data_IF_195664849885
#
_entry.id   IF_195664849885
#
_cell.length_a   1.000
_cell.length_b   1.000
_cell.length_c   1.000
_cell.angle_alpha   90.00
_cell.angle_beta   90.00
_cell.angle_gamma   90.00
#
_symmetry.space_group_name_H-M   'P 1'
#
loop_
_entity.id
_entity.type
_entity.pdbx_description
1 polymer ?
#
# COMPACT_ATOMS: atom_id res chain seq x y z
N UNK A 1 -54.87 -21.81 -42.45
CA UNK A 1 -53.51 -22.49 -41.97
C UNK A 1 -52.45 -21.65 -41.53
N UNK A 2 -52.26 -20.39 -42.50
CA UNK A 2 -51.21 -19.44 -42.75
C UNK A 2 -51.04 -17.80 -40.83
N UNK A 3 -52.66 -17.88 -40.93
CA UNK A 3 -52.29 -16.92 -39.56
C UNK A 3 -52.26 -18.02 -38.23
N UNK A 4 -52.46 -19.33 -38.06
CA UNK A 4 -51.76 -19.96 -36.82
C UNK A 4 -50.31 -19.62 -36.75
N UNK A 5 -49.65 -20.29 -38.34
CA UNK A 5 -48.19 -20.56 -38.26
C UNK A 5 -47.89 -19.14 -37.35
N UNK A 6 -48.36 -17.92 -38.02
CA UNK A 6 -47.32 -16.88 -37.64
C UNK A 6 -47.96 -16.83 -36.83
N UNK A 7 -49.03 -16.48 -35.71
CA UNK A 7 -49.15 -16.58 -34.02
C UNK A 7 -48.29 -17.04 -33.33
N UNK A 8 -47.78 -18.50 -33.68
CA UNK A 8 -46.83 -19.28 -33.47
C UNK A 8 -45.51 -19.13 -33.32
N UNK A 9 -45.12 -19.04 -34.20
CA UNK A 9 -43.68 -17.69 -34.52
C UNK A 9 -43.40 -16.43 -33.81
N UNK A 10 -44.69 -15.67 -33.33
CA UNK A 10 -44.44 -14.11 -32.79
C UNK A 10 -44.35 -14.91 -31.42
N UNK A 11 -45.50 -15.66 -31.03
CA UNK A 11 -45.29 -16.45 -29.73
C UNK A 11 -43.89 -16.95 -29.28
N UNK A 12 -43.52 -17.44 -30.08
CA UNK A 12 -41.61 -18.16 -30.08
C UNK A 12 -40.54 -16.80 -29.70
N UNK A 13 -40.98 -15.91 -30.81
CA UNK A 13 -40.26 -14.61 -30.40
C UNK A 13 -40.19 -13.81 -29.18
N UNK A 14 -41.42 -13.81 -29.15
CA UNK A 14 -41.68 -13.23 -27.75
C UNK A 14 -40.83 -13.65 -26.40
N UNK A 15 -41.21 -15.26 -26.61
CA UNK A 15 -40.82 -15.67 -25.25
C UNK A 15 -39.15 -16.30 -25.58
N UNK A 16 -38.58 -16.10 -26.48
CA UNK A 16 -37.21 -16.07 -27.16
C UNK A 16 -36.61 -14.44 -26.02
N UNK A 17 -37.01 -13.44 -27.00
CA UNK A 17 -37.07 -12.44 -26.30
C UNK A 17 -36.40 -12.07 -25.11
N UNK A 18 -38.05 -12.60 -24.35
CA UNK A 18 -37.95 -12.44 -22.42
C UNK A 18 -36.72 -13.02 -22.10
N UNK A 19 -36.40 -14.26 -22.70
CA UNK A 19 -35.57 -15.46 -21.61
C UNK A 19 -34.09 -14.86 -22.09
N UNK A 20 -33.76 -14.05 -23.63
CA UNK A 20 -32.80 -13.53 -23.40
C UNK A 20 -32.15 -12.32 -22.70
N UNK A 21 -33.44 -11.49 -23.00
CA UNK A 21 -33.54 -10.63 -21.53
C UNK A 21 -33.55 -10.48 -20.26
N UNK A 22 -33.87 -11.48 -19.40
CA UNK A 22 -33.46 -11.90 -18.15
C UNK A 22 -32.16 -12.53 -18.04
N UNK A 23 -31.61 -13.55 -18.86
CA UNK A 23 -30.48 -13.79 -19.33
C UNK A 23 -29.42 -12.48 -19.06
N UNK A 24 -29.90 -11.74 -19.87
CA UNK A 24 -28.82 -10.40 -19.79
C UNK A 24 -28.62 -9.43 -18.55
N UNK A 25 -30.01 -9.50 -17.82
CA UNK A 25 -30.33 -8.92 -16.30
C UNK A 25 -29.33 -9.33 -15.85
N UNK A 26 -29.53 -11.08 -15.85
CA UNK A 26 -28.51 -11.60 -14.35
C UNK A 26 -27.22 -11.83 -14.90
N UNK A 27 -26.54 -11.63 -15.69
CA UNK A 27 -25.05 -11.54 -16.24
C UNK A 27 -24.64 -9.98 -16.29
N UNK A 28 -25.48 -8.91 -16.21
CA UNK A 28 -25.45 -7.69 -15.79
C UNK A 28 -25.36 -7.31 -14.50
N UNK A 29 -26.17 -7.95 -13.84
CA UNK A 29 -26.10 -7.94 -12.29
C UNK A 29 -25.01 -8.47 -11.46
N UNK A 30 -24.70 -10.10 -11.89
CA UNK A 30 -23.45 -10.23 -11.33
C UNK A 30 -21.96 -9.75 -11.94
N UNK A 31 -21.99 -9.23 -13.06
CA UNK A 31 -20.92 -8.33 -13.16
C UNK A 31 -20.78 -7.17 -12.55
N UNK A 32 -21.81 -6.68 -12.46
CA UNK A 32 -21.93 -5.39 -11.38
C UNK A 32 -21.20 -5.68 -10.38
N UNK A 33 -21.39 -6.95 -9.38
CA UNK A 33 -20.72 -7.48 -8.23
C UNK A 33 -19.40 -7.57 -8.40
N UNK A 34 -18.80 -8.62 -9.68
CA UNK A 34 -17.61 -8.85 -9.58
C UNK A 34 -16.84 -7.88 -9.79
N UNK A 35 -17.03 -6.93 -10.82
CA UNK A 35 -16.62 -4.89 -10.64
C UNK A 35 -16.05 -5.10 -9.62
N UNK A 36 -16.67 -4.83 -8.44
CA UNK A 36 -16.73 -4.50 -6.96
C UNK A 36 -15.79 -4.82 -6.26
N UNK A 37 -15.36 -6.20 -6.94
CA UNK A 37 -14.66 -7.39 -5.94
C UNK A 37 -13.35 -6.89 -6.34
N UNK A 38 -13.16 -6.62 -8.41
CA UNK A 38 -11.89 -6.42 -8.36
C UNK A 38 -11.31 -5.08 -8.18
N UNK A 39 -12.43 -3.80 -8.14
CA UNK A 39 -11.73 -2.37 -7.74
C UNK A 39 -11.36 -2.68 -6.26
N UNK A 40 -12.17 -3.05 -5.14
CA UNK A 40 -11.78 -3.49 -3.78
C UNK A 40 -10.32 -4.02 -3.92
N UNK A 41 -10.02 -5.41 -4.19
CA UNK A 41 -8.69 -6.08 -4.40
C UNK A 41 -7.68 -5.02 -5.04
N UNK A 42 -7.83 -4.48 -6.05
CA UNK A 42 -6.68 -3.25 -6.72
C UNK A 42 -6.43 -1.73 -6.35
N UNK A 43 -7.54 -1.67 -5.11
CA UNK A 43 -7.58 -0.34 -4.30
C UNK A 43 -6.60 -1.08 -2.83
N UNK A 44 -6.99 -2.53 -2.42
CA UNK A 44 -6.22 -3.00 -1.93
C UNK A 44 -4.88 -3.61 -1.99
N UNK A 45 -4.35 -3.34 -2.98
CA UNK A 45 -2.76 -3.74 -3.58
C UNK A 45 -2.19 -2.37 -4.04
N UNK A 46 -2.95 -1.30 -4.71
CA UNK A 46 -1.93 0.01 -4.02
C UNK A 46 -1.87 0.54 -3.12
N UNK A 47 -2.71 0.30 -2.39
CA UNK A 47 -2.24 0.42 -0.50
C UNK A 47 -0.94 0.11 -0.38
N UNK A 48 -1.57 -1.18 -0.42
CA UNK A 48 -0.25 -2.02 0.16
C UNK A 48 1.61 -1.39 -0.45
N UNK A 49 1.20 -1.37 -1.72
CA UNK A 49 2.37 -0.32 -2.64
C UNK A 49 2.93 0.70 -1.91
N UNK A 50 1.60 1.50 -1.77
CA UNK A 50 2.09 2.84 -1.52
C UNK A 50 2.79 2.97 0.29
N UNK A 51 1.91 2.25 1.34
CA UNK A 51 2.54 2.05 2.32
C UNK A 51 4.11 1.49 2.79
N UNK A 52 4.27 0.21 1.67
CA UNK A 52 5.97 -0.07 1.21
C UNK A 52 6.64 1.23 1.43
N UNK A 53 6.16 2.01 0.10
CA UNK A 53 6.83 3.39 -0.01
C UNK A 53 7.12 3.96 1.04
N UNK A 54 5.74 4.40 1.44
CA UNK A 54 6.25 5.42 2.84
C UNK A 54 6.75 4.85 3.85
N UNK A 55 6.90 3.59 3.99
CA UNK A 55 7.50 2.85 4.96
C UNK A 55 8.97 3.56 4.96
N UNK A 56 9.44 3.09 3.65
CA UNK A 56 10.85 3.12 3.25
C UNK A 56 11.42 4.20 3.04
N UNK A 57 10.85 4.94 2.88
CA UNK A 57 11.20 6.50 2.59
C UNK A 57 11.11 7.36 3.66
N UNK A 58 10.52 7.07 4.83
CA UNK A 58 10.23 7.58 5.52
C UNK A 58 11.37 7.48 6.80
N UNK A 59 11.23 5.70 6.61
CA UNK A 59 12.53 5.19 7.62
C UNK A 59 13.99 5.54 6.76
N UNK A 60 14.43 5.95 5.72
CA UNK A 60 15.73 6.14 5.02
C UNK A 60 15.80 7.67 5.14
N UNK A 61 14.95 8.60 5.19
CA UNK A 61 15.14 9.83 5.44
C UNK A 61 15.10 10.59 6.73
N UNK A 62 15.10 9.76 7.59
CA UNK A 62 15.46 10.01 9.00
C UNK A 62 17.03 9.62 9.41
N UNK A 63 17.10 8.57 9.28
CA UNK A 63 18.35 8.04 8.42
C UNK A 63 19.74 9.02 7.69
N UNK A 64 18.90 9.44 7.30
CA UNK A 64 19.84 10.49 5.98
C UNK A 64 20.28 11.77 6.66
N UNK A 65 18.97 12.03 7.58
CA UNK A 65 19.27 13.37 8.58
C UNK A 65 19.45 13.63 9.94
N UNK A 66 19.71 12.41 10.34
CA UNK A 66 20.31 12.29 11.33
C UNK A 66 21.96 12.03 10.91
N UNK A 67 22.58 11.97 9.96
CA UNK A 67 23.63 11.56 9.57
C UNK A 67 24.22 12.94 8.96
N UNK A 68 23.69 13.40 7.88
CA UNK A 68 23.83 14.79 7.85
C UNK A 68 24.17 15.58 8.94
N UNK A 69 22.91 15.47 10.17
CA UNK A 69 23.59 16.20 11.33
C UNK A 69 24.72 15.84 12.09
N UNK A 70 24.85 14.94 12.20
CA UNK A 70 26.12 14.66 12.97
C UNK A 70 27.12 14.84 12.26
N UNK A 71 27.37 14.75 10.47
CA UNK A 71 28.66 15.29 10.02
C UNK A 71 28.74 16.43 10.01
N UNK A 72 27.68 17.57 9.65
CA UNK A 72 27.89 18.95 9.31
C UNK A 72 27.16 19.59 10.24
N UNK A 73 26.99 19.69 11.50
CA UNK A 73 26.05 19.69 12.62
C UNK A 73 25.76 21.14 12.27
N UNK A 74 24.63 21.13 10.92
CA UNK A 74 23.65 21.87 10.04
C UNK A 74 22.31 21.70 10.69
N UNK A 75 21.69 23.13 11.77
CA UNK A 75 19.90 22.63 12.04
C UNK A 75 19.25 22.31 11.47
N UNK A 76 19.13 22.37 10.23
CA UNK A 76 18.35 22.12 9.23
C UNK A 76 18.35 21.04 9.18
N UNK A 77 19.12 19.79 9.01
CA UNK A 77 18.92 18.84 9.26
C UNK A 77 18.45 18.29 10.35
N UNK A 78 18.58 18.52 11.58
CA UNK A 78 17.93 18.31 12.83
C UNK A 78 16.21 18.72 12.62
N UNK A 79 16.08 19.98 11.89
CA UNK A 79 14.59 20.43 11.64
C UNK A 79 13.96 19.50 11.02
N UNK A 80 14.59 19.07 9.54
CA UNK A 80 14.20 18.29 8.33
C UNK A 80 13.78 16.55 9.04
N UNK A 81 14.46 16.47 10.31
CA UNK A 81 14.44 15.15 11.15
C UNK A 81 13.32 14.98 12.08
N UNK A 82 12.74 15.91 12.54
CA UNK A 82 11.68 16.39 13.61
C UNK A 82 10.80 16.64 12.81
N UNK A 83 10.52 17.07 11.75
CA UNK A 83 9.43 17.69 10.76
C UNK A 83 8.93 16.06 9.92
N UNK A 84 10.11 15.32 10.03
CA UNK A 84 9.27 13.90 9.03
C UNK A 84 8.53 13.35 10.23
N UNK A 85 9.43 13.47 11.68
CA UNK A 85 8.84 12.38 12.77
C UNK A 85 7.58 12.87 12.98
N UNK A 86 7.05 13.89 13.05
CA UNK A 86 5.93 14.88 13.82
C UNK A 86 5.21 14.48 12.23
N UNK A 87 5.37 14.30 11.31
CA UNK A 87 4.33 13.94 10.02
C UNK A 87 3.72 12.53 10.28
N UNK A 88 4.42 11.65 10.56
CA UNK A 88 4.10 10.44 11.04
C UNK A 88 3.97 9.96 9.78
N UNK A 89 4.11 9.93 8.80
CA UNK A 89 4.39 8.96 7.32
C UNK A 89 4.24 7.64 7.26
N UNK A 90 5.00 7.28 8.59
CA UNK A 90 5.09 5.51 8.86
C UNK A 90 4.27 5.48 9.45
N UNK A 91 3.71 5.73 10.95
CA UNK A 91 2.76 5.71 11.36
C UNK A 91 1.30 5.80 10.69
N UNK A 92 0.85 6.68 9.57
CA UNK A 92 -0.01 7.32 8.68
C UNK A 92 -0.15 5.70 8.07
N UNK A 93 0.72 5.03 6.97
CA UNK A 93 1.55 4.26 6.42
C UNK A 93 0.48 2.71 6.89
N UNK A 94 1.09 2.68 8.35
CA UNK A 94 0.40 1.30 9.15
C UNK A 94 -1.12 1.29 9.23
N UNK A 95 -1.69 2.46 9.67
CA UNK A 95 -2.83 3.03 10.34
C UNK A 95 -3.33 3.06 8.56
N UNK A 96 -3.07 2.90 7.77
CA UNK A 96 -3.83 2.48 6.34
C UNK A 96 -3.87 0.99 6.27
N UNK A 97 -3.17 0.50 6.76
CA UNK A 97 -3.15 -1.09 6.23
C UNK A 97 -4.07 -1.67 7.66
N UNK A 98 -4.23 -1.31 8.69
CA UNK A 98 -4.47 -1.64 9.73
C UNK A 98 -6.02 -2.38 9.09
N UNK A 99 -7.15 -1.65 8.71
CA UNK A 99 -8.66 -2.24 8.61
C UNK A 99 -8.37 -3.23 7.52
N UNK A 100 -7.63 -3.45 7.22
CA UNK A 100 -7.44 -5.14 6.15
C UNK A 100 -6.60 -6.01 6.49
N UNK A 101 -5.84 -6.07 7.20
CA UNK A 101 -4.60 -7.01 7.56
C UNK A 101 -4.28 -7.28 9.32
N UNK A 102 -4.75 -6.08 9.90
CA UNK A 102 -5.24 -6.27 11.91
C UNK A 102 -5.50 -7.82 11.86
N UNK A 103 -4.62 -8.79 13.56
CA UNK A 103 -4.53 -9.92 13.69
C UNK A 103 -4.10 -10.70 12.33
N UNK A 104 -3.10 -10.20 11.60
CA UNK A 104 -2.47 -11.26 10.43
C UNK A 104 -1.00 -11.13 11.35
N UNK A 105 -0.34 -12.19 11.12
CA UNK A 105 1.13 -12.51 11.76
C UNK A 105 2.23 -11.62 11.03
N UNK A 106 1.98 -11.32 9.58
CA UNK A 106 2.55 -10.52 8.75
C UNK A 106 2.53 -8.72 9.26
N UNK A 107 1.28 -8.53 9.82
CA UNK A 107 0.78 -6.85 10.02
C UNK A 107 1.18 -6.91 11.85
N UNK A 108 1.43 -7.80 12.37
CA UNK A 108 1.96 -7.87 13.58
C UNK A 108 3.57 -8.15 13.98
N UNK A 109 4.09 -8.52 13.06
CA UNK A 109 5.21 -8.38 12.82
C UNK A 109 6.29 -7.14 11.91
N UNK A 110 5.03 -6.41 11.48
CA UNK A 110 5.46 -4.90 10.62
C UNK A 110 5.24 -4.63 11.85
N UNK A 111 4.34 -4.27 12.74
CA UNK A 111 4.12 -3.48 13.78
C UNK A 111 5.23 -3.47 14.74
N UNK A 112 6.12 -4.70 14.81
CA UNK A 112 6.99 -4.85 16.09
C UNK A 112 7.92 -4.68 15.11
N UNK A 113 8.58 -4.72 13.57
CA UNK A 113 9.98 -4.00 13.08
C UNK A 113 9.77 -2.17 13.14
N UNK A 114 8.32 -1.57 13.16
CA UNK A 114 8.21 -0.48 13.72
C UNK A 114 8.78 0.44 14.78
N UNK A 115 8.31 -0.59 15.65
CA UNK A 115 8.69 -0.29 17.26
C UNK A 115 9.97 -0.40 17.73
N UNK A 116 10.90 -1.34 16.59
CA UNK A 116 11.88 -1.80 17.16
C UNK A 116 12.64 0.14 15.96
N UNK A 117 12.37 0.32 15.12
CA UNK A 117 12.41 1.42 14.43
C UNK A 117 12.61 2.76 15.40
N UNK A 118 11.66 2.66 16.24
CA UNK A 118 11.08 3.54 17.26
C UNK A 118 12.52 3.84 18.27
N UNK A 119 12.68 2.39 18.80
CA UNK A 119 13.81 2.37 19.74
C UNK A 119 14.72 2.61 19.39
N UNK A 120 15.66 2.72 18.23
CA UNK A 120 17.01 2.99 17.31
C UNK A 120 16.56 4.89 17.49
N UNK A 121 15.49 5.43 17.33
CA UNK A 121 15.41 6.89 17.25
C UNK A 121 16.50 7.05 18.54
N UNK A 122 16.13 6.79 19.69
CA UNK A 122 17.10 6.82 21.00
C UNK A 122 18.69 6.81 20.66
N UNK A 123 19.06 6.39 19.82
CA UNK A 123 20.62 6.24 19.32
C UNK A 123 20.76 7.40 18.47
N UNK A 124 19.89 7.79 17.44
CA UNK A 124 20.05 9.14 16.77
C UNK A 124 19.73 10.52 17.56
N UNK A 125 19.02 10.15 18.73
CA UNK A 125 18.79 11.70 19.81
C UNK A 125 20.26 11.69 20.48
N UNK A 126 20.96 10.66 20.81
CA UNK A 126 21.89 10.44 21.23
C UNK A 126 23.33 11.00 20.71
N UNK A 127 23.01 10.76 19.62
CA UNK A 127 23.78 11.69 18.48
C UNK A 127 23.79 13.02 18.50
N UNK A 128 22.22 13.26 18.41
CA UNK A 128 22.14 14.71 17.74
C UNK A 128 22.58 15.40 19.38
N UNK A 129 22.55 15.04 20.42
CA UNK A 129 23.05 15.83 21.73
C UNK A 129 24.69 15.58 21.98
N UNK A 130 25.22 14.90 21.46
CA UNK A 130 26.59 15.36 21.39
C UNK A 130 27.11 15.98 20.62
N UNK A 131 26.36 16.56 19.03
CA UNK A 131 26.65 17.54 17.70
C UNK A 131 26.22 18.76 18.83
N UNK A 132 24.92 18.89 19.77
CA UNK A 132 24.26 19.85 20.35
C UNK A 132 25.43 20.76 21.50
N UNK A 133 25.70 19.75 22.41
CA UNK A 133 26.83 20.02 23.48
C UNK A 133 28.51 20.02 22.83
N UNK A 134 28.74 19.64 21.76
CA UNK A 134 30.04 19.95 20.87
C UNK A 134 30.15 21.02 20.43
N UNK A 135 28.83 21.67 19.68
CA UNK A 135 28.68 23.43 19.04
C UNK A 135 28.27 24.15 20.17
N UNK A 136 27.77 23.85 21.40
CA UNK A 136 27.83 24.55 23.03
C UNK A 136 26.19 25.48 22.12
N UNK A 137 25.28 24.74 21.47
CA UNK A 137 23.98 25.32 21.10
C UNK A 137 23.03 25.40 22.55
N UNK A 138 22.26 26.86 23.00
CA UNK A 138 21.65 26.79 24.02
C UNK A 138 20.88 25.71 24.01
N UNK A 139 20.44 25.10 25.48
CA UNK A 139 19.89 23.75 25.76
C UNK A 139 18.27 24.20 25.51
N UNK A 140 17.85 25.05 25.86
CA UNK A 140 16.52 25.59 25.67
C UNK A 140 16.06 25.88 23.99
N UNK A 141 16.96 25.77 23.41
CA UNK A 141 16.34 25.81 21.80
C UNK A 141 16.51 24.40 21.05
N UNK A 142 16.95 22.66 21.82
CA UNK A 142 16.93 21.60 21.75
C UNK A 142 15.14 20.62 21.29
N UNK A 143 15.30 20.24 20.65
CA UNK A 143 14.10 19.23 20.66
C UNK A 143 13.54 18.38 22.08
N UNK A 144 12.37 18.87 22.19
CA UNK A 144 12.59 18.08 23.76
C UNK A 144 12.94 16.17 23.97
N UNK A 145 12.71 16.15 23.06
CA UNK A 145 13.09 13.80 22.56
C UNK A 145 14.81 14.19 23.11
N UNK A 146 15.62 14.47 22.22
CA UNK A 146 17.17 15.19 22.90
C UNK A 146 17.79 15.59 23.92
N UNK A 147 16.52 16.95 24.14
CA UNK A 147 17.00 17.02 25.67
C UNK A 147 16.83 16.36 26.94
N UNK A 148 15.74 15.09 26.55
CA UNK A 148 15.87 14.11 27.85
C UNK A 148 16.71 13.21 27.66
N UNK A 149 17.66 13.07 26.69
CA UNK A 149 18.54 11.76 26.53
C UNK A 149 19.74 12.05 27.24
N UNK A 150 20.27 11.25 27.89
CA UNK A 150 21.50 11.79 29.26
C UNK A 150 22.51 11.10 28.73
N UNK A 151 23.55 11.64 28.45
CA UNK A 151 25.20 11.78 27.83
C UNK A 151 25.62 9.95 29.15
N UNK A 152 25.97 9.35 28.82
CA UNK A 152 27.13 8.64 29.56
C UNK A 152 27.92 9.35 30.21
N UNK A 153 28.28 9.22 31.36
CA UNK A 153 29.51 9.74 32.07
C UNK A 153 30.91 9.87 31.54
N UNK A 154 31.72 8.85 30.87
CA UNK A 154 32.52 8.96 29.31
C UNK A 154 32.36 9.88 28.65
N UNK A 155 31.05 10.17 28.11
CA UNK A 155 30.85 11.09 26.89
C UNK A 155 30.53 12.25 27.25
N UNK A 156 30.48 12.59 28.43
CA UNK A 156 29.97 14.25 28.97
C UNK A 156 31.82 14.76 29.08
N UNK A 157 32.98 13.74 29.57
CA UNK A 157 33.92 14.57 29.67
C UNK A 157 34.50 14.58 27.86
N UNK A 158 33.97 14.21 27.07
CA UNK A 158 35.14 13.97 26.12
C UNK A 158 35.28 15.74 25.30
N UNK A 159 35.61 15.74 24.90
CA UNK A 159 36.15 17.63 23.92
C UNK A 159 35.14 17.81 22.88
N UNK A 160 34.98 18.70 22.39
CA UNK A 160 34.17 19.02 21.75
C UNK A 160 34.40 18.16 20.64
N UNK A 161 35.89 18.28 19.81
CA UNK A 161 36.01 17.49 19.02
C UNK A 161 35.55 15.80 19.16
N UNK A 162 35.95 15.38 19.61
CA UNK A 162 35.73 14.07 20.07
C UNK A 162 34.23 13.27 20.50
N UNK A 163 33.29 14.51 21.31
CA UNK A 163 31.67 14.07 20.99
C UNK A 163 31.10 13.94 19.83
N UNK A 164 31.64 15.71 18.62
CA UNK A 164 31.44 15.09 16.94
C UNK A 164 32.34 14.12 16.65
N UNK A 165 32.99 13.12 17.01
CA UNK A 165 33.34 11.77 16.12
C UNK A 165 32.67 11.01 16.98
N UNK A 166 31.94 10.96 17.86
CA UNK A 166 31.56 9.97 18.85
C UNK A 166 30.25 9.87 18.70
N UNK A 167 29.39 11.10 17.76
CA UNK A 167 28.48 11.42 16.96
C UNK A 167 28.03 10.63 15.96
N UNK A 168 29.15 11.25 14.96
CA UNK A 168 29.24 10.05 13.76
C UNK A 168 29.31 8.98 13.79
N UNK A 169 30.26 8.57 14.94
CA UNK A 169 30.65 6.80 14.81
C UNK A 169 29.21 6.01 15.22
N UNK A 170 28.36 6.52 16.39
CA UNK A 170 27.27 6.18 16.56
C UNK A 170 26.21 5.71 15.46
N UNK A 171 25.98 6.74 14.52
CA UNK A 171 25.10 6.85 13.46
C UNK A 171 25.35 5.90 12.14
N UNK A 172 26.63 6.15 11.60
CA UNK A 172 27.77 5.78 11.00
C UNK A 172 28.49 4.04 11.16
N UNK A 173 28.81 3.71 12.42
CA UNK A 173 29.72 2.75 12.78
C UNK A 173 28.59 1.25 12.32
N UNK A 174 29.26 0.30 12.22
CA UNK A 174 28.93 -1.25 11.99
C UNK A 174 27.64 -1.50 12.10
N UNK A 175 28.02 -1.27 13.61
CA UNK A 175 26.23 -1.73 14.83
C UNK A 175 25.05 -1.04 14.70
N UNK A 176 25.21 0.16 14.29
CA UNK A 176 24.23 0.93 13.72
C UNK A 176 23.70 0.62 12.28
N UNK A 177 24.51 -0.01 11.12
CA UNK A 177 24.14 -0.59 10.01
C UNK A 177 23.10 -1.59 10.50
N UNK A 178 24.16 -2.92 11.10
CA UNK A 178 23.36 -4.10 10.77
C UNK A 178 21.92 -3.92 11.53
N UNK A 179 21.58 -3.44 12.85
CA UNK A 179 20.44 -3.19 13.03
C UNK A 179 19.02 -2.42 12.25
N UNK A 180 20.28 -1.12 11.97
CA UNK A 180 18.90 -0.56 10.99
C UNK A 180 18.57 -1.44 9.86
N UNK A 181 19.72 -2.53 9.33
CA UNK A 181 19.34 -3.06 8.02
C UNK A 181 18.56 -4.69 8.49
N UNK A 182 18.75 -4.71 9.31
CA UNK A 182 17.95 -6.19 10.56
C UNK A 182 16.42 -5.78 10.44
N UNK A 183 16.33 -4.28 10.84
CA UNK A 183 14.58 -3.51 10.61
C UNK A 183 14.18 -3.47 9.75
N UNK A 184 15.22 -2.74 8.62
CA UNK A 184 14.75 -2.71 7.44
C UNK A 184 14.46 -3.65 5.87
N UNK A 185 14.92 -4.71 6.65
CA UNK A 185 15.04 -6.46 6.04
C UNK A 185 13.52 -6.68 6.42
N UNK A 186 13.20 -6.63 8.02
CA UNK A 186 11.94 -6.92 8.35
C UNK A 186 10.72 -6.36 7.86
N UNK A 187 10.47 -4.94 7.60
CA UNK A 187 10.15 -4.24 7.15
C UNK A 187 9.42 -4.47 5.70
N UNK A 188 10.83 -4.68 4.86
CA UNK A 188 10.32 -5.28 3.41
C UNK A 188 10.25 -6.77 3.28
N UNK A 189 10.02 -7.69 4.41
CA UNK A 189 9.99 -9.04 4.36
C UNK A 189 8.18 -9.22 4.06
N UNK A 190 8.18 -8.45 5.27
CA UNK A 190 6.60 -8.05 5.20
C UNK A 190 5.82 -7.30 4.62
N UNK A 191 5.97 -6.26 4.03
CA UNK A 191 5.56 -5.99 3.05
C UNK A 191 5.19 -6.54 1.39
N UNK A 192 6.28 -6.95 1.41
CA UNK A 192 6.54 -7.99 0.63
C UNK A 192 5.57 -9.12 0.41
N UNK A 193 5.31 -9.47 1.94
CA UNK A 193 4.55 -10.76 1.76
C UNK A 193 2.90 -10.20 1.75
N UNK A 194 2.53 -9.11 2.14
CA UNK A 194 1.24 -7.88 1.96
C UNK A 194 1.07 -7.58 0.33
N UNK A 195 2.00 -7.21 -0.17
CA UNK A 195 1.80 -6.76 -1.34
C UNK A 195 1.74 -8.04 -2.49
N UNK A 196 2.16 -9.57 -1.98
CA UNK A 196 2.19 -10.63 -2.76
C UNK A 196 0.41 -11.07 -2.77
N UNK A 197 -0.18 -11.08 -1.50
CA UNK A 197 -0.99 -11.43 -1.08
C UNK A 197 -2.13 -10.40 -1.85
N UNK A 198 -2.27 -9.42 -1.81
CA UNK A 198 -3.07 -8.62 -2.60
C UNK A 198 -3.02 -8.44 -3.72
N UNK A 199 -1.71 -8.83 -4.79
CA UNK A 199 -1.21 -9.33 -5.66
C UNK A 199 -2.49 -10.63 -6.77
N UNK A 200 -2.20 -11.54 -5.52
CA UNK A 200 -2.82 -12.88 -5.92
C UNK A 200 -4.55 -12.84 -6.11
N UNK A 201 -4.84 -11.70 -4.69
CA UNK A 201 -6.03 -11.72 -4.89
C UNK A 201 -6.83 -10.77 -6.12
N UNK A 202 -6.06 -10.02 -6.33
CA UNK A 202 -6.26 -8.92 -7.61
C UNK A 202 -6.61 -9.97 -8.95
N UNK A 203 -5.04 -10.50 -9.04
CA UNK A 203 -5.00 -11.41 -9.84
C UNK A 203 -6.00 -12.72 -10.24
N UNK A 204 -7.00 -13.02 -9.72
CA UNK A 204 -8.26 -13.88 -9.29
C UNK A 204 -9.51 -13.16 -9.02
N UNK A 205 -9.44 -11.95 -8.64
CA UNK A 205 -10.80 -11.45 -9.30
C UNK A 205 -10.24 -11.02 -11.26
N UNK A 206 -9.32 -10.13 -11.26
CA UNK A 206 -9.33 -10.09 -12.59
C UNK A 206 -9.62 -11.27 -13.50
N UNK A 207 -9.24 -12.73 -13.01
CA UNK A 207 -9.37 -13.42 -13.81
C UNK A 207 -11.03 -14.20 -14.01
N UNK A 208 -11.67 -14.02 -13.07
CA UNK A 208 -12.91 -14.02 -12.49
C UNK A 208 -13.70 -13.17 -13.69
N UNK A 209 -13.67 -11.87 -13.11
CA UNK A 209 -14.19 -10.38 -14.12
C UNK A 209 -14.14 -11.18 -15.70
N UNK A 210 -13.11 -11.38 -15.77
CA UNK A 210 -12.60 -11.68 -18.00
C UNK A 210 -13.49 -12.68 -18.20
N UNK A 211 -13.08 -14.12 -17.30
CA UNK A 211 -13.99 -14.99 -17.90
C UNK A 211 -15.50 -14.88 -18.03
N UNK A 212 -16.03 -13.55 -16.80
CA UNK A 212 -17.43 -13.43 -17.13
C UNK A 212 -17.97 -12.61 -18.09
N UNK A 213 -17.00 -11.39 -18.55
CA UNK A 213 -16.86 -10.85 -19.42
C UNK A 213 -17.17 -11.48 -21.24
N UNK A 214 -15.93 -12.63 -21.31
CA UNK A 214 -16.27 -12.95 -21.80
C UNK A 214 -17.44 -14.16 -22.09
N UNK A 215 -18.41 -14.84 -21.11
CA UNK A 215 -19.03 -15.49 -21.60
C UNK A 215 -20.51 -14.30 -21.28
N UNK A 216 -20.50 -13.05 -21.43
CA UNK A 216 -21.36 -12.11 -21.67
C UNK A 216 -21.31 -11.71 -23.39
N UNK A 217 -19.86 -11.73 -23.94
CA UNK A 217 -19.75 -11.63 -25.22
C UNK A 217 -20.09 -12.62 -25.96
N UNK A 218 -19.92 -13.68 -25.68
CA UNK A 218 -20.79 -14.90 -26.23
C UNK A 218 -22.31 -14.84 -26.06
N UNK A 219 -22.81 -14.74 -25.37
CA UNK A 219 -24.34 -14.39 -24.84
C UNK A 219 -24.87 -12.98 -25.90
N UNK A 220 -24.07 -12.25 -26.07
CA UNK A 220 -24.42 -10.92 -26.93
C UNK A 220 -24.46 -11.67 -28.29
N UNK A 221 -23.48 -12.43 -28.58
CA UNK A 221 -23.41 -12.66 -30.12
C UNK A 221 -24.10 -14.12 -30.39
N UNK A 222 -24.49 -14.92 -29.64
CA UNK A 222 -25.61 -15.67 -29.70
C UNK A 222 -27.28 -15.46 -29.67
N UNK A 223 -27.28 -13.92 -29.19
CA UNK A 223 -28.33 -13.24 -29.42
C UNK A 223 -28.50 -12.60 -30.96
N UNK A 224 -27.69 -11.94 -31.37
CA UNK A 224 -27.42 -11.35 -32.30
C UNK A 224 -28.20 -12.12 -33.23
N UNK A 225 -27.16 -13.31 -33.63
CA UNK A 225 -27.47 -14.42 -34.47
C UNK A 225 -28.81 -15.07 -34.55
N UNK A 226 -29.27 -15.21 -33.17
CA UNK A 226 -30.68 -15.40 -33.07
C UNK A 226 -31.99 -14.52 -33.70
N UNK A 227 -31.71 -12.93 -33.01
CA UNK A 227 -32.40 -11.62 -33.96
C UNK A 227 -32.26 -11.99 -35.62
N UNK A 228 -31.07 -12.05 -36.28
CA UNK A 228 -30.97 -12.50 -37.90
C UNK A 228 -31.40 -13.76 -37.98
N UNK A 229 -31.21 -14.39 -37.93
CA UNK A 229 -32.08 -16.15 -38.17
C UNK A 229 -33.90 -15.92 -37.96
N UNK A 230 -34.32 -15.29 -37.44
CA UNK A 230 -35.36 -14.41 -36.79
C UNK A 230 -36.31 -13.68 -37.75
N UNK A 231 -35.54 -12.14 -38.28
CA UNK A 231 -35.53 -11.66 -39.56
C UNK A 231 -35.43 -12.15 -40.71
N UNK A 232 -34.87 -13.05 -40.96
CA UNK A 232 -34.47 -13.67 -42.17
C UNK A 232 -35.85 -15.07 -42.36
N UNK A 233 -36.48 -15.66 -41.18
CA UNK A 233 -37.61 -16.65 -41.04
C UNK A 233 -38.73 -15.26 -41.29
N UNK A 234 -39.20 -14.44 -40.99
CA UNK A 234 -40.15 -13.71 -40.95
C UNK A 234 -40.34 -12.97 -41.97
N UNK A 235 -39.19 -12.79 -42.74
CA UNK A 235 -39.37 -12.07 -44.46
C UNK A 235 -39.64 -13.27 -45.23
N UNK A 236 -38.65 -14.35 -44.85
CA UNK A 236 -39.50 -15.50 -45.93
C UNK A 236 -41.23 -15.96 -45.90
N UNK A 237 -42.01 -15.59 -44.61
CA UNK A 237 -43.01 -16.02 -44.43
C UNK A 237 -44.01 -14.82 -45.04
N UNK A 238 -43.36 -13.65 -45.22
CA UNK A 238 -44.46 -12.55 -45.09
C UNK A 238 -44.23 -12.17 -46.69
N UNK A 239 -42.87 -12.88 -47.65
CA UNK A 239 -42.73 -12.54 -49.12
C UNK A 239 -43.40 -13.56 -49.85
#
# INVERSE_FOLDING_TARGET
>A
MVRLRIRRVTAWNIGATVVVGLMFFVISFWGNREFHVLQDATERYILCERAAKNLQDGSNYLTEQVRLFAITGQQVYMDNYFAEAADGRREKALEELRPYFEGTHTFDALQTALNYSEDLMDTEYYSMRLVLEAKEVPEDTWPAAVRTVELSAADTQLTAENKLRQAQRIVCDNAYQTVRSEIMGQITECMDSLIQQTRDEQGRATTIFEDMYRKMEIGVAVLVVMMLTMCVMVRRLVG
#
